data_IF_283947287432
#
_entry.id   IF_283947287432
#
_cell.length_a   1.000
_cell.length_b   1.000
_cell.length_c   1.000
_cell.angle_alpha   90.00
_cell.angle_beta   90.00
_cell.angle_gamma   90.00
#
_symmetry.space_group_name_H-M   'P 1'
#
loop_
_entity.id
_entity.type
_entity.pdbx_description
1 polymer ?
#
# COMPACT_ATOMS: atom_id res chain seq x y z
N UNK A 1 -0.96 -2.01 29.10
CA UNK A 1 -0.10 -2.89 27.94
C UNK A 1 0.65 -4.22 27.96
N UNK A 2 -0.49 -4.90 28.23
CA UNK A 2 -0.07 -6.34 28.36
C UNK A 2 -1.28 -7.28 27.32
N UNK A 3 -2.23 -6.69 26.69
CA UNK A 3 -2.75 -7.34 25.66
C UNK A 3 -2.72 -7.79 24.27
N UNK A 4 -1.79 -6.71 23.72
CA UNK A 4 -1.03 -6.57 22.39
C UNK A 4 0.21 -7.80 22.12
N UNK A 5 0.97 -8.21 22.97
CA UNK A 5 2.08 -8.98 23.18
C UNK A 5 1.42 -10.83 23.03
N UNK A 6 0.17 -11.14 23.43
CA UNK A 6 -0.54 -12.18 23.36
C UNK A 6 -1.39 -12.40 22.34
N UNK A 7 -1.98 -11.51 21.40
CA UNK A 7 -3.06 -11.61 19.94
C UNK A 7 -1.31 -12.44 19.15
N UNK A 8 -1.78 -13.40 18.92
CA UNK A 8 -0.98 -14.21 17.02
C UNK A 8 -0.86 -13.58 16.18
N UNK A 9 0.15 -13.87 15.28
CA UNK A 9 0.02 -12.20 13.76
C UNK A 9 -1.31 -12.65 12.97
N UNK A 10 -1.98 -13.69 12.95
CA UNK A 10 -2.89 -14.09 13.03
C UNK A 10 -4.44 -13.21 13.15
N UNK A 11 -4.11 -12.40 14.44
CA UNK A 11 -5.37 -11.73 15.06
C UNK A 11 -4.87 -10.34 15.19
N UNK A 12 -3.96 -9.98 15.19
CA UNK A 12 -3.15 -8.59 14.64
C UNK A 12 -3.57 -7.80 13.15
N UNK A 13 -4.61 -7.35 13.54
CA UNK A 13 -4.92 -5.74 12.58
C UNK A 13 -4.39 -4.85 12.40
N UNK A 14 -4.26 -4.06 10.82
CA UNK A 14 -3.71 -2.95 10.77
C UNK A 14 -4.70 -2.02 9.92
N UNK A 15 -4.90 -1.16 10.02
CA UNK A 15 -4.88 0.58 9.11
C UNK A 15 -4.38 0.75 7.72
N UNK A 16 -4.71 0.69 6.65
CA UNK A 16 -4.28 0.75 5.21
C UNK A 16 -4.35 1.69 4.93
N UNK A 17 -3.35 2.29 3.91
CA UNK A 17 -4.27 3.24 2.57
C UNK A 17 -3.77 2.83 1.31
N UNK A 18 -4.50 2.59 0.73
CA UNK A 18 -3.97 2.05 -0.68
C UNK A 18 -3.48 2.21 -1.91
N UNK A 19 -2.65 2.25 -2.42
CA UNK A 19 -2.09 2.47 -3.99
C UNK A 19 -2.50 1.59 -5.38
N UNK A 20 -3.27 2.67 -5.52
CA UNK A 20 -3.60 1.65 -7.31
C UNK A 20 -2.69 2.11 -8.12
N UNK A 21 -2.35 0.79 -9.30
CA UNK A 21 -1.60 1.35 -9.76
C UNK A 21 -2.41 1.83 -11.32
N UNK A 22 -2.14 2.39 -12.55
CA UNK A 22 -2.66 2.89 -13.63
C UNK A 22 -3.81 2.21 -14.30
N UNK A 23 -3.20 0.87 -14.24
CA UNK A 23 -4.47 -0.28 -14.64
C UNK A 23 -5.59 -0.24 -13.74
N UNK A 24 -5.94 0.34 -12.28
CA UNK A 24 -6.97 -0.53 -11.37
C UNK A 24 -7.64 1.11 -10.94
N UNK A 25 -6.68 2.60 -12.06
CA UNK A 25 -7.40 3.56 -11.77
C UNK A 25 -8.26 3.67 -12.67
N UNK A 26 -9.05 4.61 -12.42
CA UNK A 26 -9.90 5.12 -13.58
C UNK A 26 -9.50 5.53 -14.91
N UNK A 27 -9.78 5.56 -16.02
CA UNK A 27 -9.17 5.62 -17.20
C UNK A 27 -8.12 4.96 -17.99
N UNK A 28 -7.63 3.85 -16.45
CA UNK A 28 -6.24 3.00 -17.15
C UNK A 28 -4.85 3.58 -17.12
N UNK A 29 -4.26 2.49 -17.79
CA UNK A 29 -2.47 2.88 -17.86
C UNK A 29 -2.54 4.18 -19.23
N UNK A 30 -1.84 5.00 -19.14
CA UNK A 30 -1.57 5.36 -19.94
C UNK A 30 -0.13 5.48 -20.56
N UNK A 31 0.93 6.51 -21.96
CA UNK A 31 1.90 5.80 -22.31
C UNK A 31 2.68 6.90 -21.33
N UNK A 32 1.93 8.18 -20.54
CA UNK A 32 3.18 8.93 -19.58
C UNK A 32 3.24 8.40 -18.63
N UNK A 33 2.23 7.31 -18.02
CA UNK A 33 2.56 6.63 -16.76
C UNK A 33 4.07 5.80 -16.42
N UNK A 34 4.75 6.21 -15.29
CA UNK A 34 5.85 5.44 -15.68
C UNK A 34 5.74 4.15 -15.09
N UNK A 35 6.81 2.80 -15.51
CA UNK A 35 6.50 1.26 -14.93
C UNK A 35 5.97 0.78 -13.59
N UNK A 36 6.14 1.74 -12.90
CA UNK A 36 6.11 1.49 -11.24
C UNK A 36 5.50 2.77 -10.25
N UNK A 37 4.48 3.30 -10.98
CA UNK A 37 4.16 4.40 -11.32
C UNK A 37 2.60 3.71 -10.15
N UNK A 38 2.26 4.81 -9.21
CA UNK A 38 0.98 4.04 -8.28
C UNK A 38 0.21 5.62 -7.98
N UNK A 39 -0.95 5.61 -7.62
CA UNK A 39 -1.60 6.75 -7.23
C UNK A 39 -1.91 6.35 -5.65
N UNK A 40 -1.90 7.58 -4.59
CA UNK A 40 -2.30 7.25 -3.58
C UNK A 40 -4.31 7.52 -3.63
N UNK A 41 -4.70 6.58 -3.00
CA UNK A 41 -6.28 6.59 -2.91
C UNK A 41 -6.92 7.14 -1.84
N UNK A 42 -7.99 7.59 -1.77
CA UNK A 42 -9.06 8.08 -0.37
C UNK A 42 -9.76 6.95 -0.09
N UNK A 43 -8.75 6.04 -0.43
CA UNK A 43 -9.48 4.10 0.24
C UNK A 43 -9.05 3.84 1.53
N UNK A 44 -9.30 3.44 2.67
CA UNK A 44 -8.97 3.22 4.26
C UNK A 44 -9.55 2.27 3.80
N UNK A 45 -9.06 1.45 5.10
CA UNK A 45 -9.31 -0.08 5.42
C UNK A 45 -8.53 -1.07 6.82
N UNK A 46 -8.74 -2.12 6.68
CA UNK A 46 -8.50 -2.72 8.03
C UNK A 46 -7.79 -4.28 7.39
N UNK A 47 -6.30 -4.55 7.42
CA UNK A 47 -6.14 -5.47 6.96
C UNK A 47 -5.14 -6.63 8.06
N UNK A 48 -5.64 -7.99 8.42
CA UNK A 48 -4.45 -8.88 8.73
C UNK A 48 -3.35 -8.48 8.38
N UNK A 49 -2.35 -8.80 9.72
CA UNK A 49 -0.77 -8.44 10.12
C UNK A 49 -0.68 -9.71 9.00
N UNK A 50 -0.93 -10.72 8.97
CA UNK A 50 -0.67 -12.15 8.73
C UNK A 50 -0.59 -12.11 6.99
N UNK A 51 -1.41 -10.81 6.37
CA UNK A 51 -1.56 -10.65 4.84
C UNK A 51 -0.38 -9.84 4.50
N UNK A 52 1.06 -9.22 4.74
CA UNK A 52 2.44 -8.65 4.45
C UNK A 52 2.84 -9.64 4.02
N UNK A 53 3.29 -9.82 2.60
CA UNK A 53 4.34 -10.56 1.99
C UNK A 53 5.45 -10.10 2.10
N UNK A 54 5.82 -8.97 1.65
CA UNK A 54 6.91 -8.43 1.66
C UNK A 54 6.66 -6.50 2.38
N UNK A 55 7.94 -5.67 2.40
CA UNK A 55 7.85 -4.48 2.32
C UNK A 55 8.70 -3.82 1.31
N UNK A 56 7.78 -2.68 0.86
CA UNK A 56 8.33 -1.97 -0.13
C UNK A 56 8.24 -0.07 -0.01
N UNK A 57 8.54 0.76 -0.94
CA UNK A 57 9.32 2.05 -0.61
C UNK A 57 8.42 2.81 -1.85
N UNK A 58 7.40 3.74 -1.27
CA UNK A 58 7.34 4.80 -2.36
C UNK A 58 7.88 5.95 -2.16
N UNK A 59 7.89 6.49 -3.47
CA UNK A 59 9.15 7.23 -3.39
C UNK A 59 8.01 8.28 -4.27
N UNK A 60 8.41 10.02 -3.55
CA UNK A 60 7.89 11.27 -4.40
C UNK A 60 8.66 11.02 -5.90
N UNK A 61 7.75 11.77 -6.73
CA UNK A 61 8.38 11.94 -8.09
C UNK A 61 9.91 12.69 -8.17
N UNK A 62 9.86 13.98 -7.40
CA UNK A 62 11.23 13.76 -7.03
C UNK A 62 12.50 13.27 -6.74
N UNK A 63 12.00 11.90 -5.94
CA UNK A 63 12.80 11.41 -5.02
C UNK A 63 13.21 10.07 -6.20
N UNK A 64 12.18 9.69 -6.95
CA UNK A 64 12.31 8.60 -8.68
C UNK A 64 13.56 9.06 -9.13
N UNK A 65 13.36 10.68 -9.63
CA UNK A 65 13.92 11.08 -11.13
C UNK A 65 15.69 11.44 -10.49
N UNK A 66 16.08 10.84 -9.74
CA UNK A 66 17.39 11.12 -9.07
C UNK A 66 18.48 9.95 -9.16
#
# INVERSE_FOLDING_TARGET
MLSYSLLLPEEMMMSVLWYYRPEHAEGGRRPEHLDNEVFAAKHRDETGVACIEDKGYVLTYNEYCR
#
